data_IF_394363029714
#
_entry.id   IF_394363029714
#
_cell.length_a   1.000
_cell.length_b   1.000
_cell.length_c   1.000
_cell.angle_alpha   90.00
_cell.angle_beta   90.00
_cell.angle_gamma   90.00
#
_symmetry.space_group_name_H-M   'P 1'
#
loop_
_entity.id
_entity.type
_entity.pdbx_description
1 polymer ?
#
# COMPACT_ATOMS: atom_id res chain seq x y z
N UNK A 1 18.84 11.13 -3.03
CA UNK A 1 18.36 11.96 -4.57
C UNK A 1 17.62 10.53 -5.66
N UNK A 2 17.32 9.58 -5.51
CA UNK A 2 16.87 9.29 -6.19
C UNK A 2 15.29 9.23 -5.94
N UNK A 3 14.94 9.68 -4.89
CA UNK A 3 13.24 9.76 -4.50
C UNK A 3 12.77 11.06 -5.49
N UNK A 4 13.48 11.80 -5.37
CA UNK A 4 13.27 13.38 -6.11
C UNK A 4 13.35 13.15 -7.83
N UNK A 5 14.48 12.64 -8.03
CA UNK A 5 14.23 12.12 -9.44
C UNK A 5 13.43 11.45 -10.05
N UNK A 6 12.58 10.36 -9.52
CA UNK A 6 11.44 9.55 -9.81
C UNK A 6 9.96 10.50 -9.36
N UNK A 7 9.92 11.46 -8.49
CA UNK A 7 9.52 12.34 -7.99
C UNK A 7 9.13 13.39 -9.34
N UNK A 8 10.08 13.80 -10.15
CA UNK A 8 10.51 14.61 -11.21
C UNK A 8 9.74 13.50 -12.68
N UNK A 9 10.46 12.35 -12.58
CA UNK A 9 9.85 11.82 -13.76
C UNK A 9 8.20 11.73 -13.74
N UNK A 10 7.65 11.81 -12.57
CA UNK A 10 6.26 11.50 -12.23
C UNK A 10 5.51 12.93 -12.81
N UNK A 11 6.12 13.91 -12.86
CA UNK A 11 5.32 15.31 -12.77
C UNK A 11 5.64 16.17 -13.79
N UNK A 12 6.68 16.09 -13.93
CA UNK A 12 7.29 17.12 -14.94
C UNK A 12 7.65 16.85 -16.33
N UNK A 13 7.32 17.25 -17.53
CA UNK A 13 7.64 17.58 -18.98
C UNK A 13 9.17 16.83 -19.49
N UNK A 14 9.49 16.17 -20.63
CA UNK A 14 8.49 15.08 -21.22
C UNK A 14 8.09 14.02 -20.77
N UNK A 15 8.63 13.43 -19.66
CA UNK A 15 8.33 12.21 -19.50
C UNK A 15 7.00 11.81 -18.77
N UNK A 16 6.24 12.72 -18.07
CA UNK A 16 5.04 12.66 -17.02
C UNK A 16 4.16 11.16 -16.79
N UNK A 17 5.17 10.04 -16.25
CA UNK A 17 4.52 9.09 -16.17
C UNK A 17 3.26 9.08 -15.44
N UNK A 18 2.53 10.27 -14.82
CA UNK A 18 1.09 9.97 -14.44
C UNK A 18 0.12 10.17 -15.25
N UNK A 19 0.30 10.40 -16.77
CA UNK A 19 -0.34 9.99 -17.90
C UNK A 19 -0.32 8.14 -18.17
N UNK A 20 0.42 7.42 -17.87
CA UNK A 20 0.30 5.78 -18.10
C UNK A 20 -0.34 5.42 -16.37
N UNK A 21 -1.03 4.65 -16.38
CA UNK A 21 -1.80 4.13 -14.93
C UNK A 21 -0.66 2.99 -14.45
N UNK A 22 -0.50 2.14 -15.31
CA UNK A 22 0.96 1.57 -15.16
C UNK A 22 1.98 2.14 -14.51
N UNK A 23 2.69 2.94 -15.12
CA UNK A 23 3.69 3.57 -14.56
C UNK A 23 3.91 4.73 -13.49
N UNK A 24 2.17 5.14 -13.59
CA UNK A 24 1.79 6.28 -12.46
C UNK A 24 1.94 5.04 -10.77
N UNK A 25 1.23 3.81 -10.97
CA UNK A 25 1.11 3.16 -9.79
C UNK A 25 2.85 2.47 -9.50
N UNK A 26 3.41 2.40 -10.35
CA UNK A 26 4.83 2.03 -10.68
C UNK A 26 5.71 2.83 -9.82
N UNK A 27 5.31 3.60 -9.84
CA UNK A 27 6.19 4.84 -9.12
C UNK A 27 6.09 5.25 -7.97
N UNK A 28 4.01 5.14 -7.22
CA UNK A 28 3.63 4.80 -5.92
C UNK A 28 4.14 3.98 -5.26
N UNK A 29 4.17 2.50 -5.46
CA UNK A 29 4.46 1.43 -5.39
C UNK A 29 6.11 1.79 -4.69
N UNK A 30 6.77 2.13 -5.84
CA UNK A 30 8.35 2.20 -5.29
C UNK A 30 8.90 3.18 -4.47
N UNK A 31 8.01 4.39 -4.64
CA UNK A 31 8.27 5.86 -3.89
C UNK A 31 7.91 5.90 -2.50
N UNK A 32 6.47 5.47 -2.50
CA UNK A 32 5.95 5.01 -1.19
C UNK A 32 5.96 4.24 -0.72
N UNK A 33 6.16 2.92 -1.01
CA UNK A 33 6.08 1.36 -0.56
C UNK A 33 7.74 0.65 0.02
N UNK A 34 8.62 1.61 -1.33
CA UNK A 34 10.28 0.54 -0.73
C UNK A 34 10.93 1.56 -0.60
N UNK A 35 11.35 2.77 -1.22
CA UNK A 35 12.20 4.02 -1.22
C UNK A 35 11.43 4.59 0.10
N UNK A 36 10.51 4.74 0.72
CA UNK A 36 10.71 5.65 2.46
C UNK A 36 10.93 4.70 3.34
N UNK A 37 10.70 3.46 3.19
CA UNK A 37 10.94 2.30 4.37
C UNK A 37 12.48 2.00 4.30
N UNK A 38 13.20 2.06 3.31
CA UNK A 38 14.26 1.61 2.83
C UNK A 38 15.47 2.59 3.09
N UNK A 39 14.73 3.43 2.32
CA UNK A 39 15.76 4.93 2.14
C UNK A 39 16.20 5.94 3.16
N UNK A 40 14.73 5.67 3.89
CA UNK A 40 15.15 6.46 5.33
C UNK A 40 15.67 5.73 6.34
N UNK A 41 15.84 4.73 6.41
CA UNK A 41 16.96 3.59 7.24
C UNK A 41 18.32 4.01 6.68
N UNK A 42 18.46 3.49 5.32
CA UNK A 42 20.17 3.96 4.50
C UNK A 42 20.23 5.53 5.09
N UNK A 43 19.94 6.15 4.77
CA UNK A 43 19.99 7.52 5.31
C UNK A 43 20.83 7.90 6.15
N UNK A 44 19.19 7.19 7.30
CA UNK A 44 20.14 7.50 8.80
C UNK A 44 21.66 6.45 8.74
N UNK A 45 21.49 5.66 8.57
CA UNK A 45 22.63 4.42 8.90
C UNK A 45 24.14 5.46 8.49
N UNK A 46 23.83 6.06 7.05
CA UNK A 46 24.89 6.62 6.27
C UNK A 46 25.59 7.70 7.41
N UNK A 47 24.31 8.72 7.33
CA UNK A 47 24.65 10.36 8.28
C UNK A 47 25.16 9.91 9.50
N UNK A 48 25.04 8.76 10.27
CA UNK A 48 25.95 8.07 11.61
C UNK A 48 27.25 7.61 11.45
N UNK A 49 27.80 7.18 10.00
CA UNK A 49 28.89 6.51 9.72
C UNK A 49 28.76 4.68 10.03
N UNK A 50 27.54 4.24 10.44
CA UNK A 50 27.17 2.99 10.58
C UNK A 50 27.41 2.25 9.33
N UNK A 51 28.01 0.98 9.29
CA UNK A 51 27.81 -0.24 8.59
C UNK A 51 27.05 -0.44 8.21
N UNK A 52 26.30 -0.77 6.68
CA UNK A 52 24.63 -0.89 6.56
C UNK A 52 24.31 -2.38 6.58
N UNK A 53 23.37 -2.66 7.61
CA UNK A 53 22.94 -4.05 7.58
C UNK A 53 21.53 -4.17 8.15
N UNK A 54 20.83 -5.21 7.03
CA UNK A 54 19.54 -5.66 6.80
C UNK A 54 18.71 -5.89 8.30
N UNK A 55 17.95 -4.74 8.44
CA UNK A 55 17.04 -4.96 9.86
C UNK A 55 16.03 -6.07 9.31
N UNK A 56 15.69 -7.18 10.22
CA UNK A 56 14.18 -7.76 9.49
C UNK A 56 12.90 -6.93 10.02
N UNK A 57 13.13 -5.95 10.13
CA UNK A 57 11.90 -5.40 10.51
C UNK A 57 11.99 -3.92 9.87
N UNK A 58 12.89 -3.00 9.04
CA UNK A 58 12.81 -2.67 8.14
C UNK A 58 12.32 -3.74 6.85
N UNK A 59 13.25 -4.69 6.53
CA UNK A 59 13.01 -5.51 5.27
C UNK A 59 11.50 -6.10 4.91
N UNK A 60 10.34 -6.31 6.77
CA UNK A 60 9.57 -7.00 6.32
C UNK A 60 8.53 -5.52 6.06
N UNK A 61 8.29 -4.25 7.12
CA UNK A 61 7.92 -3.36 6.55
C UNK A 61 8.31 -2.60 5.09
N UNK A 62 9.06 -2.80 4.55
CA UNK A 62 9.34 -2.39 2.75
C UNK A 62 8.73 -2.90 2.23
N UNK A 63 8.65 -4.48 2.16
CA UNK A 63 8.23 -5.72 1.33
C UNK A 63 6.27 -5.36 1.69
N UNK A 64 5.99 -5.12 2.67
CA UNK A 64 4.65 -5.31 3.49
C UNK A 64 3.98 -3.69 2.46
N UNK A 65 4.76 -2.91 3.02
CA UNK A 65 4.05 -1.52 2.31
C UNK A 65 4.07 -0.93 0.76
N UNK A 66 5.32 -1.77 0.06
CA UNK A 66 4.92 -1.74 -1.58
C UNK A 66 3.83 -2.56 -1.63
N UNK A 67 3.31 -3.65 -1.14
CA UNK A 67 2.07 -4.55 -1.68
C UNK A 67 1.15 -3.43 -1.49
N UNK A 68 0.93 -3.05 -0.34
CA UNK A 68 -0.15 -1.78 0.26
C UNK A 68 -0.07 -0.77 -0.43
N UNK A 69 0.74 -0.39 -1.18
CA UNK A 69 1.36 1.15 -1.77
C UNK A 69 0.43 0.91 -3.45
N UNK A 70 1.17 -0.59 -3.48
CA UNK A 70 0.59 -1.13 -4.91
C UNK A 70 -1.00 -1.11 -5.18
N UNK A 71 -1.73 -1.54 -4.01
CA UNK A 71 -2.85 -1.66 -3.79
C UNK A 71 -4.02 -0.54 -3.84
N UNK A 72 -2.85 0.33 -3.49
CA UNK A 72 -3.38 1.95 -3.40
C UNK A 72 -3.49 2.46 -4.57
N UNK A 73 -2.64 2.14 -5.52
CA UNK A 73 -2.36 2.92 -6.48
C UNK A 73 -3.37 2.19 -7.56
N UNK A 74 -4.01 0.46 -7.71
CA UNK A 74 -4.75 0.54 -8.36
C UNK A 74 -6.12 0.66 -8.00
N UNK A 75 -5.90 1.12 -7.01
CA UNK A 75 -7.65 1.76 -5.87
C UNK A 75 -8.05 2.99 -6.43
N UNK A 76 -7.18 3.94 -6.38
CA UNK A 76 -7.02 5.27 -6.26
C UNK A 76 -8.22 5.82 -7.42
N UNK A 77 -8.36 5.40 -8.26
CA UNK A 77 -9.55 5.53 -9.19
C UNK A 77 -10.95 5.42 -8.94
N UNK A 78 -11.44 4.21 -7.84
CA UNK A 78 -12.66 4.35 -7.80
C UNK A 78 -13.12 4.66 -7.10
N UNK A 79 -12.93 6.30 -6.41
CA UNK A 79 -13.80 7.38 -6.08
C UNK A 79 -14.45 7.70 -7.19
N UNK A 80 -13.91 7.95 -8.45
CA UNK A 80 -13.90 8.79 -9.47
C UNK A 80 -14.54 8.15 -10.49
N UNK A 81 -14.79 7.20 -10.40
CA UNK A 81 -15.85 6.03 -11.22
C UNK A 81 -16.83 7.06 -12.22
N UNK A 82 -17.84 7.94 -11.57
CA UNK A 82 -18.57 8.41 -12.44
C UNK A 82 -18.15 9.43 -13.11
N UNK A 83 -17.19 10.60 -12.52
CA UNK A 83 -16.50 11.27 -13.45
C UNK A 83 -15.96 10.44 -14.66
N UNK A 84 -15.13 9.80 -14.51
CA UNK A 84 -14.11 8.78 -15.29
C UNK A 84 -14.83 8.22 -16.50
N UNK A 85 -15.94 7.60 -16.29
CA UNK A 85 -17.57 7.29 -17.13
C UNK A 85 -17.89 8.55 -18.07
N UNK A 86 -18.14 9.60 -17.45
CA UNK A 86 -19.07 10.47 -18.13
C UNK A 86 -17.91 11.23 -19.37
N UNK A 87 -16.49 11.20 -18.66
CA UNK A 87 -15.50 11.91 -19.80
C UNK A 87 -14.69 10.90 -20.78
N UNK A 88 -15.62 9.89 -20.73
CA UNK A 88 -15.04 8.69 -21.20
C UNK A 88 -13.22 8.22 -21.16
N UNK A 89 -12.95 8.38 -19.92
CA UNK A 89 -11.54 8.11 -19.34
C UNK A 89 -11.04 6.71 -19.06
N UNK A 90 -10.44 5.93 -19.95
CA UNK A 90 -10.11 4.41 -19.60
C UNK A 90 -9.12 3.86 -18.29
N UNK A 91 -9.92 3.61 -17.50
CA UNK A 91 -9.24 3.17 -16.16
C UNK A 91 -9.36 1.65 -16.05
N UNK A 92 -8.68 1.36 -15.31
CA UNK A 92 -9.38 -0.10 -14.61
C UNK A 92 -10.16 -0.26 -14.45
N UNK A 93 -10.84 0.45 -13.59
CA UNK A 93 -11.56 0.74 -12.50
C UNK A 93 -13.17 0.85 -13.71
N UNK A 94 -13.05 1.36 -14.68
CA UNK A 94 -14.06 1.67 -15.83
C UNK A 94 -14.22 0.45 -16.80
N UNK A 95 -13.19 -0.14 -17.11
CA UNK A 95 -12.69 -1.36 -18.17
C UNK A 95 -13.36 -2.69 -17.61
N UNK A 96 -12.64 -2.87 -15.89
CA UNK A 96 -13.15 -3.99 -15.00
C UNK A 96 -14.45 -4.12 -13.95
N UNK A 97 -14.90 -2.86 -13.82
CA UNK A 97 -15.92 -3.06 -12.29
C UNK A 97 -15.55 -2.44 -11.22
N UNK A 98 -16.41 -1.51 -10.20
CA UNK A 98 -15.66 -1.56 -9.14
C UNK A 98 -15.13 -2.57 -8.14
N UNK A 99 -16.37 -3.60 -8.38
CA UNK A 99 -16.67 -4.78 -7.42
C UNK A 99 -15.54 -5.79 -7.74
N UNK A 100 -15.22 -6.12 -9.03
CA UNK A 100 -14.06 -6.93 -9.72
C UNK A 100 -12.61 -6.34 -9.09
N UNK A 101 -11.97 -5.01 -8.96
CA UNK A 101 -11.33 -4.19 -8.28
C UNK A 101 -10.95 -3.92 -6.84
N UNK A 102 -12.04 -3.87 -6.43
CA UNK A 102 -12.31 -3.80 -4.64
C UNK A 102 -12.04 -4.80 -4.50
N UNK A 103 -12.66 -6.34 -4.94
CA UNK A 103 -12.47 -7.78 -4.58
C UNK A 103 -10.93 -8.35 -4.63
N UNK A 104 -10.03 -8.10 -5.95
CA UNK A 104 -9.13 -8.38 -6.15
C UNK A 104 -8.00 -7.74 -5.15
N UNK A 105 -8.05 -5.99 -4.93
CA UNK A 105 -7.67 -5.28 -4.49
C UNK A 105 -7.56 -5.74 -2.23
N UNK A 106 -8.89 -5.99 -1.96
CA UNK A 106 -9.01 -6.45 -0.74
C UNK A 106 -8.34 -8.13 -0.17
N UNK A 107 -8.54 -8.64 -1.33
CA UNK A 107 -8.19 -10.20 -1.74
C UNK A 107 -6.44 -10.20 -1.26
N UNK A 108 -5.61 -9.27 -2.41
CA UNK A 108 -4.32 -8.71 -1.99
C UNK A 108 -4.15 -8.56 -0.86
N UNK A 109 -4.66 -7.50 0.05
CA UNK A 109 -3.97 -7.17 1.20
C UNK A 109 -4.33 -8.10 2.21
N UNK A 110 -5.38 -9.00 1.83
CA UNK A 110 -5.85 -10.27 3.16
C UNK A 110 -4.69 -11.03 2.94
N UNK A 111 -4.06 -11.30 1.82
CA UNK A 111 -2.80 -11.82 1.61
C UNK A 111 -1.81 -11.85 1.97
N UNK A 112 -1.47 -10.04 2.23
CA UNK A 112 -0.24 -9.15 2.52
C UNK A 112 -0.44 -9.44 4.06
N UNK A 113 -1.98 -9.65 4.93
CA UNK A 113 -1.55 -9.62 6.33
C UNK A 113 -1.53 -11.08 6.46
N UNK A 114 -2.12 -12.03 6.13
CA UNK A 114 -1.91 -13.37 6.49
C UNK A 114 0.03 -13.99 6.11
N UNK A 115 0.46 -13.44 5.16
CA UNK A 115 1.98 -13.70 4.78
C UNK A 115 2.85 -12.60 5.82
N UNK A 116 2.00 -11.43 6.61
CA UNK A 116 2.63 -10.68 8.02
C UNK A 116 2.59 -11.60 9.01
N UNK A 117 1.41 -12.38 9.19
CA UNK A 117 1.32 -12.97 10.60
C UNK A 117 1.89 -14.41 10.53
N UNK A 118 2.38 -14.90 9.31
CA UNK A 118 2.64 -16.20 9.02
C UNK A 118 4.80 -15.79 9.04
N UNK A 119 5.51 -14.15 8.78
CA UNK A 119 6.61 -13.64 9.02
C UNK A 119 6.69 -13.81 10.34
N UNK A 120 6.08 -13.33 11.36
CA UNK A 120 5.72 -13.37 12.43
C UNK A 120 6.10 -14.79 13.33
N UNK A 121 5.46 -15.20 12.44
CA UNK A 121 5.34 -16.65 13.51
C UNK A 121 6.30 -18.15 12.81
N UNK A 122 7.21 -17.42 11.23
CA UNK A 122 7.73 -18.52 11.24
C UNK A 122 9.71 -17.72 11.27
N UNK A 123 9.50 -16.77 11.57
CA UNK A 123 10.94 -15.78 12.12
C UNK A 123 11.47 -16.25 13.36
N UNK A 124 12.96 -16.29 13.78
CA UNK A 124 13.18 -16.10 14.88
C UNK A 124 12.44 -15.61 16.36
N UNK A 125 12.25 -16.61 17.15
CA UNK A 125 11.98 -15.74 18.79
C UNK A 125 12.91 -14.72 18.78
N UNK A 126 12.17 -13.35 19.05
CA UNK A 126 12.90 -12.32 19.77
C UNK A 126 12.93 -11.30 18.54
N UNK A 127 12.51 -11.78 17.37
CA UNK A 127 12.58 -11.23 15.62
C UNK A 127 11.51 -9.90 15.64
N UNK A 128 10.99 -10.40 16.44
CA UNK A 128 9.26 -9.81 16.16
C UNK A 128 8.65 -9.16 17.53
N UNK A 129 7.62 -8.61 17.97
CA UNK A 129 7.02 -8.68 19.15
C UNK A 129 5.53 -8.96 18.55
N UNK A 130 5.51 -10.54 19.08
CA UNK A 130 4.59 -11.47 18.31
C UNK A 130 3.29 -10.76 18.94
N UNK A 131 2.82 -10.09 19.66
CA UNK A 131 1.51 -9.56 19.98
C UNK A 131 1.15 -8.40 18.47
N UNK A 132 1.85 -7.71 18.73
CA UNK A 132 1.66 -6.32 17.75
C UNK A 132 1.27 -7.06 16.44
N UNK A 133 2.23 -8.24 16.21
CA UNK A 133 2.61 -8.68 14.61
C UNK A 133 2.06 -9.80 14.47
N UNK A 134 1.58 -10.38 15.39
CA UNK A 134 0.31 -11.12 14.82
C UNK A 134 -1.11 -10.95 15.45
N UNK A 135 -1.41 -10.51 16.32
CA UNK A 135 -2.76 -9.57 16.90
C UNK A 135 -3.04 -8.17 16.01
N UNK A 136 -1.89 -7.63 15.95
CA UNK A 136 -2.28 -6.35 14.89
C UNK A 136 -2.77 -6.48 13.63
N UNK A 137 -1.47 -7.06 12.56
CA UNK A 137 -2.60 -7.47 11.66
C UNK A 137 -3.61 -8.79 11.28
N UNK A 138 -3.67 -9.30 12.68
CA UNK A 138 -4.80 -10.17 12.50
C UNK A 138 -6.51 -9.15 12.80
N UNK A 139 -6.14 -8.65 13.61
CA UNK A 139 -7.24 -7.29 13.56
C UNK A 139 -7.32 -6.39 12.61
N UNK A 140 -6.44 -5.95 11.45
CA UNK A 140 -6.77 -5.23 10.65
C UNK A 140 -6.87 -6.16 9.36
N UNK A 141 -6.54 -7.22 9.86
CA UNK A 141 -7.15 -7.81 8.22
C UNK A 141 -8.59 -8.18 8.51
N UNK A 142 -9.06 -8.75 9.96
CA UNK A 142 -10.24 -8.68 10.01
C UNK A 142 -11.03 -7.55 9.76
N UNK A 143 -10.82 -6.14 10.30
CA UNK A 143 -11.37 -4.89 9.42
C UNK A 143 -11.50 -4.70 8.61
N UNK A 144 -10.70 -5.28 7.60
CA UNK A 144 -10.49 -5.24 6.02
C UNK A 144 -11.55 -6.36 5.48
N UNK A 145 -11.91 -7.21 5.90
CA UNK A 145 -13.06 -7.87 5.48
C UNK A 145 -14.49 -7.49 5.73
N UNK A 146 -14.46 -6.90 6.95
CA UNK A 146 -16.06 -6.45 7.36
C UNK A 146 -16.02 -4.90 6.68
N UNK A 147 -15.46 -4.52 6.46
CA UNK A 147 -15.21 -2.90 5.13
C UNK A 147 -15.52 -3.53 3.56
N UNK A 148 -15.05 -4.77 3.61
CA UNK A 148 -15.32 -4.85 2.36
C UNK A 148 -16.34 -5.58 2.58
N UNK A 149 -17.05 -6.44 2.94
CA UNK A 149 -18.67 -6.89 3.23
C UNK A 149 -19.61 -6.01 3.07
N UNK A 150 -19.49 -4.96 3.86
CA UNK A 150 -19.95 -3.61 3.90
C UNK A 150 -19.67 -2.48 2.86
N UNK A 151 -19.01 -2.78 1.55
CA UNK A 151 -19.19 -2.84 -0.02
C UNK A 151 -20.30 -2.71 -0.73
N UNK A 152 -20.84 -1.54 -1.04
CA UNK A 152 -21.79 -1.51 -2.10
C UNK A 152 -21.23 -0.89 -3.10
N UNK A 153 -20.91 -2.10 -4.44
CA UNK A 153 -20.42 -1.18 -5.39
C UNK A 153 -20.89 -0.36 -6.57
N UNK A 154 -22.41 -0.36 -6.38
CA UNK A 154 -23.03 0.54 -7.00
C UNK A 154 -23.08 2.11 -6.42
N UNK A 155 -23.12 2.31 -5.10
CA UNK A 155 -23.12 3.74 -4.40
C UNK A 155 -21.69 4.20 -4.54
N UNK A 156 -21.26 5.81 -4.76
CA UNK A 156 -20.61 6.39 -4.67
C UNK A 156 -20.13 6.62 -3.39
N UNK A 157 -21.23 6.76 -2.48
CA UNK A 157 -20.46 7.08 -1.37
C UNK A 157 -19.85 5.76 -0.73
N UNK A 158 -20.36 4.90 -0.73
CA UNK A 158 -19.78 3.50 -0.11
C UNK A 158 -18.62 3.01 -0.66
N UNK A 159 -18.20 3.21 -2.06
CA UNK A 159 -16.75 3.05 -2.72
C UNK A 159 -15.90 4.49 -2.10
N UNK A 160 -16.18 5.51 -1.59
CA UNK A 160 -15.38 6.37 -1.52
C UNK A 160 -15.17 5.95 0.29
N UNK A 161 -15.73 5.46 0.89
CA UNK A 161 -16.01 5.32 1.91
C UNK A 161 -15.33 3.33 2.37
N UNK A 162 -14.75 3.22 1.14
CA UNK A 162 -14.24 1.63 1.21
C UNK A 162 -12.78 2.15 0.88
N UNK A 163 -12.99 2.98 -0.26
CA UNK A 163 -11.52 3.87 -0.41
C UNK A 163 -10.38 4.59 0.82
N UNK A 164 -11.20 5.38 1.46
CA UNK A 164 -11.12 5.91 2.74
C UNK A 164 -10.46 4.65 3.65
N UNK A 165 -10.83 3.63 3.84
CA UNK A 165 -11.04 2.55 4.79
C UNK A 165 -9.62 1.73 4.54
N UNK A 166 -9.10 1.65 3.51
CA UNK A 166 -7.74 1.54 2.78
C UNK A 166 -7.10 2.13 3.11
N UNK A 167 -7.09 3.64 3.25
CA UNK A 167 -5.89 4.19 3.75
C UNK A 167 -5.86 4.93 4.98
N UNK A 168 -7.17 4.38 5.96
CA UNK A 168 -6.67 4.59 7.41
C UNK A 168 -6.25 3.01 7.32
N UNK A 169 -6.26 2.03 7.03
CA UNK A 169 -5.33 0.63 7.28
C UNK A 169 -3.91 1.36 7.15
N UNK A 170 -3.89 2.01 6.22
CA UNK A 170 -2.23 1.99 5.88
C UNK A 170 -1.76 2.64 7.01
N UNK A 171 -2.43 3.68 7.17
CA UNK A 171 -1.59 5.06 8.54
C UNK A 171 -1.71 4.11 9.73
N UNK A 172 -2.76 2.81 10.09
CA UNK A 172 -2.61 2.34 11.19
C UNK A 172 -1.40 1.00 11.01
N UNK A 173 -1.06 0.66 10.28
CA UNK A 173 0.51 -0.57 10.05
C UNK A 173 1.36 0.56 10.34
N UNK A 174 1.78 1.75 10.09
CA UNK A 174 2.77 2.46 10.37
C UNK A 174 2.58 3.12 11.65
N UNK A 175 1.32 3.00 12.29
CA UNK A 175 1.79 3.05 13.87
C UNK A 175 1.76 2.11 14.47
N UNK A 176 1.18 0.49 13.87
CA UNK A 176 1.23 -0.71 14.57
C UNK A 176 3.20 -0.94 14.65
N UNK A 177 3.45 -0.48 13.14
CA UNK A 177 5.12 -0.89 13.28
C UNK A 177 6.25 -0.07 14.23
N UNK A 178 5.91 0.18 15.15
CA UNK A 178 6.43 0.97 15.88
C UNK A 178 6.74 0.32 17.41
N UNK A 179 5.61 -1.03 17.35
CA UNK A 179 5.01 -1.78 18.59
C UNK A 179 5.70 -3.28 18.19
N UNK A 180 6.06 -3.02 16.58
CA UNK A 180 6.51 -4.82 15.95
C UNK A 180 8.26 -4.82 16.45
#
# INVERSE_FOLDING_TARGET
MFGWFLGAIYSVPPIRTKRNALAAGLTIATVRGFLLNFGVYYAVRDSIGATFTWSPKVSFIARFMTIFATVIAVTKDLPDIEGDKAYNIDTLATKLGVAKIAKGASACLLLNYAGAIATGLLTKPGTFNMIPMVGGHLALGLALLSRFRELDSESVPSIKKYYKHIWDLFYLEYMLYVFI
#
